data_IF_574577955710
#
_entry.id   IF_574577955710
#
_cell.length_a   1.000
_cell.length_b   1.000
_cell.length_c   1.000
_cell.angle_alpha   90.00
_cell.angle_beta   90.00
_cell.angle_gamma   90.00
#
_symmetry.space_group_name_H-M   'P 1'
#
loop_
_entity.id
_entity.type
_entity.pdbx_description
1 polymer ?
#
# COMPACT_ATOMS: atom_id res chain seq x y z
N UNK A 1 8.19 18.05 -11.24
CA UNK A 1 7.42 18.15 -9.87
C UNK A 1 8.37 18.86 -8.70
N UNK A 2 7.69 19.62 -8.23
CA UNK A 2 8.18 20.08 -6.72
C UNK A 2 7.79 19.92 -5.52
N UNK A 3 8.50 19.51 -4.45
CA UNK A 3 8.46 19.24 -3.12
C UNK A 3 9.06 20.67 -1.96
N UNK A 4 8.74 21.16 -1.31
CA UNK A 4 8.80 22.23 -0.23
C UNK A 4 8.11 21.78 0.97
N UNK A 5 9.00 21.91 1.94
CA UNK A 5 8.68 22.09 3.19
C UNK A 5 8.95 23.11 3.74
N UNK A 6 7.51 23.92 4.75
CA UNK A 6 8.17 24.89 5.20
C UNK A 6 7.76 25.03 6.94
N UNK A 7 8.79 25.64 7.42
CA UNK A 7 8.61 25.07 9.07
C UNK A 7 7.15 26.00 9.60
N UNK A 8 6.93 25.42 10.75
CA UNK A 8 5.89 26.43 11.66
C UNK A 8 6.39 26.53 13.04
N UNK A 9 5.82 26.83 13.57
CA UNK A 9 5.92 27.22 15.20
C UNK A 9 5.20 25.35 15.74
N UNK A 10 6.06 24.94 16.42
CA UNK A 10 5.53 23.79 17.61
C UNK A 10 6.22 22.32 16.76
N UNK A 11 7.26 22.38 16.40
CA UNK A 11 8.25 21.30 15.72
C UNK A 11 6.62 20.77 14.80
N UNK A 12 6.37 21.34 14.18
CA UNK A 12 5.52 21.06 12.66
C UNK A 12 6.31 22.03 11.33
N UNK A 13 5.90 21.43 10.23
CA UNK A 13 6.18 21.64 9.30
C UNK A 13 5.00 21.11 8.41
N UNK A 14 4.77 22.13 7.19
CA UNK A 14 3.80 22.11 5.59
C UNK A 14 4.59 20.97 4.65
N UNK A 15 4.61 20.31 4.53
CA UNK A 15 4.87 19.38 2.86
C UNK A 15 4.18 19.75 1.85
N UNK A 16 4.55 20.88 0.35
CA UNK A 16 3.85 20.91 0.02
C UNK A 16 4.20 20.15 -1.33
N UNK A 17 3.52 19.28 -1.90
CA UNK A 17 4.07 18.76 -3.10
C UNK A 17 3.43 19.40 -4.43
N UNK A 18 3.97 19.65 -5.76
CA UNK A 18 3.03 20.15 -6.62
C UNK A 18 4.21 19.58 -7.85
N UNK A 19 2.59 18.83 -8.70
CA UNK A 19 3.18 18.22 -10.03
C UNK A 19 2.86 19.32 -11.19
N UNK A 20 3.25 19.58 -11.90
CA UNK A 20 3.46 20.18 -13.21
C UNK A 20 3.60 18.89 -14.44
N UNK A 21 2.56 18.64 -15.36
CA UNK A 21 2.60 18.28 -15.92
C UNK A 21 2.84 18.72 -17.43
N UNK A 22 3.17 18.70 -18.24
CA UNK A 22 3.35 19.40 -19.62
C UNK A 22 3.78 18.89 -20.67
N UNK A 23 2.50 18.70 -21.76
CA UNK A 23 2.12 17.84 -23.12
C UNK A 23 1.35 18.29 -24.20
N UNK A 24 1.80 17.42 -25.20
CA UNK A 24 1.10 18.18 -26.68
C UNK A 24 -0.37 17.59 -27.13
N UNK A 25 -1.31 17.17 -26.34
CA UNK A 25 -2.08 16.38 -26.29
C UNK A 25 -3.17 16.38 -25.93
N UNK A 26 -5.06 16.59 -26.52
CA UNK A 26 -5.84 16.99 -25.96
C UNK A 26 -6.27 15.79 -24.39
N UNK A 27 -5.65 15.12 -23.93
CA UNK A 27 -5.57 13.73 -23.56
C UNK A 27 -5.76 13.42 -22.08
N UNK A 28 -5.47 14.87 -21.12
CA UNK A 28 -5.04 14.61 -19.65
C UNK A 28 -5.37 14.10 -18.77
N UNK A 29 -6.67 14.25 -18.58
CA UNK A 29 -7.81 14.36 -17.23
C UNK A 29 -7.71 12.97 -16.65
N UNK A 30 -7.36 11.68 -17.17
CA UNK A 30 -7.20 10.70 -16.95
C UNK A 30 -5.59 10.58 -15.83
N UNK A 31 -4.75 11.07 -16.18
CA UNK A 31 -3.12 11.55 -15.72
C UNK A 31 -2.91 12.40 -14.93
N UNK A 32 -4.48 13.24 -14.66
CA UNK A 32 -4.50 14.00 -13.69
C UNK A 32 -5.34 13.51 -12.30
N UNK A 33 -6.39 12.27 -12.75
CA UNK A 33 -7.26 11.78 -12.04
C UNK A 33 -6.69 10.61 -11.12
N UNK A 34 -5.26 10.37 -11.74
CA UNK A 34 -4.73 9.11 -11.07
C UNK A 34 -3.54 9.42 -10.19
N UNK A 35 -3.00 10.93 -10.29
CA UNK A 35 -2.30 11.80 -9.04
C UNK A 35 -3.28 12.15 -7.65
N UNK A 36 -4.18 12.68 -8.38
CA UNK A 36 -5.47 13.26 -7.05
C UNK A 36 -5.60 11.85 -6.09
N UNK A 37 -5.55 10.72 -6.89
CA UNK A 37 -5.83 9.67 -5.99
C UNK A 37 -5.26 8.77 -5.15
N UNK A 38 -4.18 8.54 -5.76
CA UNK A 38 -3.15 7.84 -4.96
C UNK A 38 -2.23 8.73 -4.10
N UNK A 39 -2.14 10.10 -4.40
CA UNK A 39 -1.30 10.78 -3.64
C UNK A 39 -1.28 10.67 -2.26
N UNK A 40 -2.75 10.93 -1.72
CA UNK A 40 -2.83 11.30 -0.29
C UNK A 40 -2.59 9.75 0.22
N UNK A 41 -2.40 8.64 -0.17
CA UNK A 41 -2.10 7.65 0.66
C UNK A 41 -0.76 7.78 0.81
N UNK A 42 0.19 7.89 0.08
CA UNK A 42 1.62 8.23 -0.02
C UNK A 42 1.56 9.39 1.37
N UNK A 43 0.65 10.30 1.49
CA UNK A 43 1.61 11.27 2.53
C UNK A 43 0.75 11.03 3.61
N UNK A 44 0.01 9.99 4.05
CA UNK A 44 -0.20 8.95 5.10
C UNK A 44 1.07 8.34 5.55
N UNK A 45 1.27 7.53 4.39
CA UNK A 45 2.98 6.58 4.69
C UNK A 45 3.49 7.48 5.70
N UNK A 46 3.73 8.51 4.72
CA UNK A 46 4.94 9.79 5.16
C UNK A 46 4.86 10.32 6.63
N UNK A 47 3.34 10.57 7.00
CA UNK A 47 3.08 10.74 8.05
C UNK A 47 3.19 9.77 9.09
N UNK A 48 2.55 8.90 9.01
CA UNK A 48 3.06 7.73 9.88
C UNK A 48 4.39 6.96 10.25
N UNK A 49 5.16 7.04 8.76
CA UNK A 49 7.04 7.43 9.17
C UNK A 49 7.31 8.33 10.31
N UNK A 50 7.13 9.60 9.71
CA UNK A 50 7.48 10.99 10.71
C UNK A 50 7.29 10.67 12.01
N UNK A 51 6.13 9.96 12.72
CA UNK A 51 5.41 9.93 14.01
C UNK A 51 5.95 8.32 14.17
N UNK A 52 6.48 7.39 13.76
CA UNK A 52 6.62 6.20 14.30
C UNK A 52 8.15 5.23 14.24
N UNK A 53 8.83 6.24 12.86
CA UNK A 53 9.97 5.83 12.75
C UNK A 53 10.59 7.28 11.94
N UNK A 54 11.21 7.91 12.53
CA UNK A 54 11.69 8.92 12.46
C UNK A 54 13.24 8.95 11.99
N UNK A 55 13.87 9.17 11.20
CA UNK A 55 15.13 8.73 11.19
C UNK A 55 15.78 7.20 11.32
N UNK A 56 14.77 6.24 11.13
CA UNK A 56 15.54 5.26 10.56
C UNK A 56 15.82 4.07 9.27
N UNK A 57 16.51 3.70 9.06
CA UNK A 57 16.76 3.09 7.64
C UNK A 57 15.32 2.77 7.04
N UNK A 58 15.40 2.70 5.77
CA UNK A 58 14.36 2.37 5.14
C UNK A 58 14.62 1.03 3.99
N UNK A 59 13.89 0.03 4.09
CA UNK A 59 13.46 -0.52 2.53
C UNK A 59 12.24 -0.79 2.28
N UNK A 60 11.76 -1.27 1.00
CA UNK A 60 10.61 -1.66 0.03
C UNK A 60 10.46 -2.63 -0.18
N UNK A 61 9.45 -3.37 0.00
CA UNK A 61 8.84 -4.47 -1.02
C UNK A 61 7.46 -3.79 -1.41
N UNK A 62 7.36 -4.44 -2.49
CA UNK A 62 6.13 -4.33 -3.57
C UNK A 62 6.27 -5.55 -4.42
N UNK A 63 4.98 -6.07 -4.49
CA UNK A 63 4.06 -6.86 -5.18
C UNK A 63 2.63 -6.14 -5.57
N UNK A 64 2.79 -6.81 -6.75
CA UNK A 64 1.44 -6.46 -7.63
C UNK A 64 0.70 -7.63 -7.97
N UNK A 65 -0.51 -8.13 -8.43
CA UNK A 65 -0.63 -8.41 -9.80
C UNK A 65 -2.31 -8.22 -10.28
N UNK A 66 -2.29 -8.53 -11.63
CA UNK A 66 -3.85 -8.48 -12.15
C UNK A 66 -4.55 -9.59 -11.66
N UNK A 67 -5.94 -9.10 -11.44
CA UNK A 67 -7.00 -9.85 -10.63
C UNK A 67 -7.90 -10.34 -11.91
N UNK A 68 -8.25 -11.53 -12.20
CA UNK A 68 -9.26 -11.68 -12.99
C UNK A 68 -10.53 -11.55 -12.87
N UNK A 69 -11.34 -11.25 -11.68
CA UNK A 69 -12.41 -10.85 -10.98
C UNK A 69 -12.40 -9.20 -11.10
N UNK A 70 -13.80 -8.73 -10.40
CA UNK A 70 -13.85 -7.03 -9.98
C UNK A 70 -13.11 -6.95 -9.21
N UNK A 71 -13.24 -5.59 -8.73
CA UNK A 71 -12.91 -5.12 -7.32
C UNK A 71 -13.50 -5.74 -6.09
N UNK A 72 -14.54 -5.82 -6.11
CA UNK A 72 -15.47 -6.51 -4.91
C UNK A 72 -14.52 -8.28 -4.70
N UNK A 73 -14.43 -8.89 -5.56
CA UNK A 73 -14.14 -10.07 -5.23
C UNK A 73 -12.33 -10.42 -5.06
N UNK A 74 -11.51 -9.21 -6.12
CA UNK A 74 -10.17 -9.44 -5.49
C UNK A 74 -9.87 -8.89 -4.36
N UNK A 75 -10.86 -7.68 -3.57
CA UNK A 75 -10.12 -7.31 -3.01
C UNK A 75 -10.93 -8.54 -1.47
N UNK A 76 -12.10 -9.25 -1.84
CA UNK A 76 -12.38 -9.77 -0.58
C UNK A 76 -11.35 -11.04 -0.52
N UNK A 77 -10.90 -11.56 -1.80
CA UNK A 77 -9.75 -12.63 -1.62
C UNK A 77 -8.25 -11.88 -0.46
N UNK A 78 -7.82 -10.97 -1.28
CA UNK A 78 -6.78 -10.11 -0.68
C UNK A 78 -7.19 -9.99 0.73
N UNK A 79 -8.14 -9.33 1.15
CA UNK A 79 -8.54 -9.02 2.63
C UNK A 79 -9.06 -10.35 3.51
N UNK A 80 -9.35 -11.55 3.18
CA UNK A 80 -9.31 -12.67 3.78
C UNK A 80 -8.02 -13.13 3.87
N UNK A 81 -7.22 -13.51 2.82
CA UNK A 81 -5.81 -13.76 2.35
C UNK A 81 -4.86 -13.21 3.72
N UNK A 82 -4.82 -12.09 4.27
CA UNK A 82 -3.93 -11.10 4.90
C UNK A 82 -5.05 -10.80 6.27
N UNK A 83 -5.92 -11.21 6.34
CA UNK A 83 -7.01 -11.26 7.48
C UNK A 83 -6.94 -9.67 7.71
N UNK A 84 -6.86 -8.88 6.62
CA UNK A 84 -8.02 -7.65 7.31
C UNK A 84 -9.26 -7.66 6.68
N UNK A 85 -9.54 -8.94 6.33
CA UNK A 85 -11.85 -8.55 5.80
C UNK A 85 -12.35 -8.48 7.41
N UNK A 86 -12.77 -6.98 7.31
CA UNK A 86 -13.76 -6.62 8.21
C UNK A 86 -13.46 -5.81 9.55
N UNK A 87 -11.71 -5.89 9.74
CA UNK A 87 -11.27 -4.62 10.37
C UNK A 87 -11.74 -3.67 10.46
N UNK A 88 -11.30 -3.02 11.55
CA UNK A 88 -11.65 -1.34 11.87
C UNK A 88 -10.21 -1.00 12.19
N UNK A 89 -10.27 0.25 12.08
CA UNK A 89 -8.66 1.46 12.84
C UNK A 89 -8.50 0.86 14.12
N UNK A 90 -7.12 0.88 14.61
CA UNK A 90 -7.34 0.64 15.95
C UNK A 90 -7.34 -1.01 16.37
N UNK A 91 -7.51 -1.87 15.82
CA UNK A 91 -7.74 -3.60 15.54
C UNK A 91 -6.59 -3.73 14.95
N UNK A 92 -6.15 -4.82 15.57
CA UNK A 92 -5.19 -5.54 15.58
C UNK A 92 -5.21 -7.18 14.37
N UNK A 93 -4.62 -7.27 13.10
CA UNK A 93 -4.56 -8.40 12.14
C UNK A 93 -3.28 -8.70 11.91
N UNK A 94 -3.60 -10.06 11.32
CA UNK A 94 -2.74 -10.86 10.76
C UNK A 94 -2.77 -11.86 9.87
N UNK A 95 -2.29 -11.66 9.12
CA UNK A 95 -2.06 -12.91 7.83
C UNK A 95 -2.33 -14.11 7.97
N UNK A 96 -3.09 -14.74 7.31
CA UNK A 96 -3.68 -16.23 7.33
C UNK A 96 -2.40 -17.22 7.07
N UNK A 97 -2.63 -18.72 7.29
CA UNK A 97 -1.99 -19.80 6.74
C UNK A 97 -2.03 -19.56 5.24
N UNK A 98 -0.80 -19.53 4.35
CA UNK A 98 -0.33 -19.49 3.10
C UNK A 98 0.29 -18.25 2.84
N UNK A 99 -0.34 -17.49 3.70
CA UNK A 99 0.17 -16.01 3.09
C UNK A 99 1.89 -15.77 3.43
N UNK A 100 2.26 -14.98 3.33
CA UNK A 100 4.08 -14.10 3.96
C UNK A 100 3.30 -14.03 5.07
N UNK A 101 4.17 -13.66 6.29
CA UNK A 101 4.18 -13.15 7.57
C UNK A 101 3.80 -11.75 7.95
N UNK A 102 2.43 -11.45 8.22
CA UNK A 102 2.32 -9.54 8.21
C UNK A 102 1.61 -9.48 9.30
N UNK A 103 2.03 -9.10 10.82
CA UNK A 103 1.18 -8.42 11.66
C UNK A 103 1.32 -7.27 12.08
N UNK A 104 0.15 -6.71 12.48
CA UNK A 104 0.22 -5.41 12.93
C UNK A 104 -1.07 -4.97 13.43
N UNK A 105 -1.09 -3.27 13.31
CA UNK A 105 -2.29 -2.54 13.93
C UNK A 105 -2.64 -1.84 12.49
N UNK A 106 -4.18 -1.39 12.25
CA UNK A 106 -4.77 -0.74 11.07
C UNK A 106 -4.70 0.58 11.64
N UNK A 107 -4.15 1.13 10.84
CA UNK A 107 -4.04 3.09 11.20
C UNK A 107 -4.85 3.51 10.26
N UNK A 108 -5.05 3.19 8.87
CA UNK A 108 -6.23 3.50 8.29
C UNK A 108 -7.22 2.38 7.32
N UNK A 109 -8.26 3.17 6.63
CA UNK A 109 -8.96 1.99 5.68
C UNK A 109 -9.54 3.34 4.63
N UNK A 110 -9.40 2.79 3.59
CA UNK A 110 -10.10 3.59 2.47
C UNK A 110 -10.94 2.62 1.88
N UNK A 111 -12.26 3.04 1.24
CA UNK A 111 -13.14 2.16 0.77
C UNK A 111 -14.10 2.82 -0.16
N UNK A 112 -13.65 2.65 -1.68
CA UNK A 112 -14.24 3.64 -2.98
C UNK A 112 -14.79 2.08 -3.52
N UNK A 113 -15.01 2.92 -4.60
CA UNK A 113 -15.63 1.88 -5.83
C UNK A 113 -14.73 0.98 -6.23
N UNK A 114 -13.82 2.13 -6.92
CA UNK A 114 -12.62 1.57 -7.65
C UNK A 114 -11.43 1.50 -7.21
N UNK A 115 -11.54 2.17 -5.69
CA UNK A 115 -9.96 1.56 -4.76
C UNK A 115 -10.41 1.55 -3.40
N UNK A 116 -9.78 0.55 -3.27
CA UNK A 116 -9.30 -0.25 -1.86
C UNK A 116 -8.23 0.18 -0.65
N UNK A 117 -7.82 -0.04 0.31
CA UNK A 117 -6.47 0.20 0.94
C UNK A 117 -7.25 -0.58 2.24
N UNK A 118 -6.17 -0.39 2.95
CA UNK A 118 -6.21 -1.06 4.51
C UNK A 118 -4.33 -1.04 4.58
N UNK A 119 -4.04 0.29 5.69
CA UNK A 119 -2.97 0.40 6.05
C UNK A 119 -2.51 -0.11 7.21
N UNK A 120 -1.77 -0.81 7.69
CA UNK A 120 -1.04 -1.32 8.63
C UNK A 120 0.54 -1.24 9.36
N UNK A 121 0.24 -0.71 10.41
CA UNK A 121 1.52 -0.39 11.52
C UNK A 121 2.11 -1.72 11.94
N UNK A 122 3.60 -1.87 11.26
CA UNK A 122 3.60 -3.68 11.10
C UNK A 122 4.51 -3.72 12.77
N UNK A 123 4.40 -4.89 13.48
CA UNK A 123 5.13 -5.67 14.49
C UNK A 123 5.66 -6.50 13.96
N UNK A 124 5.69 -7.63 12.95
CA UNK A 124 6.13 -8.31 11.76
C UNK A 124 5.89 -8.19 10.58
N UNK A 125 6.94 -8.78 9.39
CA UNK A 125 8.29 -9.24 9.56
C UNK A 125 9.29 -8.41 10.11
N UNK A 126 9.05 -6.72 10.23
CA UNK A 126 9.98 -6.17 11.29
C UNK A 126 8.83 -5.24 11.10
N UNK A 127 9.62 -4.01 12.12
CA UNK A 127 8.75 -2.90 12.18
C UNK A 127 8.90 -1.91 10.74
N UNK A 128 7.39 -1.16 10.60
CA UNK A 128 7.11 -0.97 9.38
C UNK A 128 6.09 -0.29 9.08
N UNK A 129 5.10 -0.06 7.79
CA UNK A 129 4.21 0.15 7.37
C UNK A 129 3.81 -0.62 5.86
N UNK A 130 2.89 -1.76 6.27
CA UNK A 130 1.74 -2.12 4.73
C UNK A 130 0.58 -1.51 4.70
N UNK A 131 0.81 -1.59 3.08
CA UNK A 131 -0.12 -0.71 2.55
C UNK A 131 -0.90 -1.93 1.94
N UNK A 132 -2.21 -2.17 1.53
CA UNK A 132 -2.59 -3.62 1.19
C UNK A 132 -3.74 -3.11 0.34
N UNK A 133 -3.81 -3.30 -0.92
CA UNK A 133 -5.12 -2.61 -1.68
C UNK A 133 -5.05 -3.07 -2.98
N UNK A 134 -5.92 -2.34 -3.66
CA UNK A 134 -6.16 -2.47 -5.37
C UNK A 134 -7.05 -1.59 -5.61
N UNK A 135 -6.41 -1.17 -7.24
CA UNK A 135 -7.65 -0.10 -7.98
C UNK A 135 -7.94 -0.71 -9.62
N UNK A 136 -8.90 0.03 -10.25
CA UNK A 136 -9.69 -0.35 -11.48
C UNK A 136 -8.62 0.53 -12.25
N UNK A 137 -7.90 -0.02 -12.91
CA UNK A 137 -7.01 0.70 -14.11
C UNK A 137 -6.86 0.43 -15.67
N UNK A 138 -7.00 1.07 -16.40
CA UNK A 138 -7.30 0.94 -17.80
C UNK A 138 -8.47 -0.65 -17.74
N UNK A 139 -9.59 -0.42 -16.84
CA UNK A 139 -10.99 -1.99 -17.24
C UNK A 139 -9.86 -3.14 -16.57
N UNK A 140 -9.11 -2.99 -15.84
CA UNK A 140 -8.21 -4.39 -15.04
C UNK A 140 -8.50 -4.36 -13.67
N UNK A 141 -8.55 -5.12 -13.09
CA UNK A 141 -8.74 -4.63 -11.66
C UNK A 141 -7.17 -5.11 -10.87
N UNK A 142 -6.47 -4.38 -10.63
CA UNK A 142 -5.00 -4.65 -9.87
C UNK A 142 -4.64 -4.61 -8.33
N UNK A 143 -4.43 -5.64 -7.38
CA UNK A 143 -4.17 -6.03 -6.36
C UNK A 143 -2.62 -5.74 -6.00
N UNK A 144 -2.15 -5.01 -5.20
CA UNK A 144 -1.01 -4.74 -4.19
C UNK A 144 -1.11 -5.04 -2.96
N UNK A 145 0.33 -5.37 -2.23
CA UNK A 145 1.14 -5.09 -0.90
C UNK A 145 2.56 -4.35 -0.95
N UNK A 146 2.73 -3.55 -0.19
CA UNK A 146 3.68 -2.39 -0.34
C UNK A 146 4.15 -2.48 1.05
N UNK A 147 5.16 -3.05 1.22
CA UNK A 147 5.47 -2.97 2.75
C UNK A 147 7.03 -1.66 2.42
N UNK A 148 6.89 -0.60 3.58
CA UNK A 148 7.82 -0.28 4.54
C UNK A 148 8.44 -0.75 5.63
N UNK A 149 9.64 -0.92 5.36
CA UNK A 149 10.23 -1.68 6.25
C UNK A 149 11.41 -0.64 6.90
N UNK A 150 11.47 -0.51 8.55
CA UNK A 150 11.96 0.59 8.93
C UNK A 150 13.10 -0.23 9.85
N UNK A 151 13.90 0.25 10.22
CA UNK A 151 15.32 0.12 11.11
C UNK A 151 16.65 -0.82 10.42
N UNK A 152 17.52 -1.13 11.44
CA UNK A 152 18.94 -1.86 11.02
C UNK A 152 18.78 -3.28 10.04
N UNK A 153 17.66 -4.03 10.11
CA UNK A 153 17.59 -4.74 9.27
C UNK A 153 16.40 -5.03 8.03
N UNK A 154 16.01 -3.85 7.72
CA UNK A 154 15.02 -3.32 6.67
C UNK A 154 15.20 -3.64 5.42
N UNK A 155 16.73 -3.44 5.04
CA UNK A 155 17.19 -4.02 3.99
C UNK A 155 17.41 -5.45 3.60
N UNK A 156 17.75 -6.32 4.65
CA UNK A 156 18.18 -7.40 4.88
C UNK A 156 16.22 -8.42 4.71
N UNK A 157 15.66 -7.72 5.84
CA UNK A 157 14.54 -8.27 5.45
C UNK A 157 13.35 -8.14 4.42
N UNK A 158 13.67 -6.77 3.50
CA UNK A 158 13.10 -6.53 2.70
C UNK A 158 13.51 -7.28 1.32
N UNK A 159 15.03 -8.01 0.97
CA UNK A 159 15.51 -8.51 0.13
C UNK A 159 14.48 -10.33 0.45
N UNK A 160 14.65 -10.82 2.04
CA UNK A 160 14.18 -11.67 2.00
C UNK A 160 12.71 -11.97 1.61
N UNK A 161 12.07 -10.83 2.23
CA UNK A 161 10.30 -11.09 2.01
C UNK A 161 10.18 -11.12 0.44
N UNK A 162 10.58 -10.03 0.03
CA UNK A 162 10.55 -9.69 -1.80
C UNK A 162 9.89 -10.70 -2.07
N UNK A 163 10.75 -11.91 -2.44
CA UNK A 163 10.70 -13.05 -3.38
C UNK A 163 9.51 -13.67 -3.10
N UNK A 164 9.02 -13.77 -1.80
CA UNK A 164 7.81 -14.92 -0.94
C UNK A 164 6.48 -13.26 -1.67
N UNK A 165 6.21 -12.71 -1.45
CA UNK A 165 5.36 -11.32 -1.57
C UNK A 165 5.40 -11.66 -3.11
N UNK A 166 5.77 -11.52 -3.80
CA UNK A 166 5.69 -11.55 -5.16
C UNK A 166 5.38 -13.68 -5.66
N UNK A 167 5.80 -14.62 -5.31
CA UNK A 167 5.17 -15.61 -5.55
C UNK A 167 3.91 -15.35 -5.03
N UNK A 168 4.13 -15.24 -3.57
CA UNK A 168 2.46 -15.57 -3.20
C UNK A 168 1.15 -14.60 -3.82
N UNK A 169 1.33 -13.38 -4.10
CA UNK A 169 0.64 -12.38 -5.29
C UNK A 169 -0.11 -13.44 -6.20
N UNK A 170 1.23 -13.40 -6.99
CA UNK A 170 0.99 -14.68 -8.57
C UNK A 170 -0.05 -15.36 -8.03
N UNK A 171 0.52 -16.66 -7.15
CA UNK A 171 -0.51 -18.00 -6.58
C UNK A 171 -1.65 -17.08 -6.18
N UNK A 172 -1.79 -15.89 -5.26
CA UNK A 172 -3.48 -16.08 -5.46
C UNK A 172 -4.52 -15.20 -6.18
N UNK A 173 -3.70 -15.10 -7.34
CA UNK A 173 -4.90 -14.63 -8.69
C UNK A 173 -4.90 -15.62 -9.66
N UNK A 174 -3.68 -17.04 -9.42
CA UNK A 174 -4.22 -17.93 -10.27
C UNK A 174 -4.71 -19.28 -9.50
N UNK A 175 -4.93 -19.00 -8.13
CA UNK A 175 -5.92 -20.16 -8.03
C UNK A 175 -7.09 -19.76 -8.42
N UNK A 176 -7.79 -18.63 -8.10
CA UNK A 176 -8.80 -17.76 -8.83
C UNK A 176 -9.28 -18.06 -9.62
N UNK A 177 -8.16 -17.86 -10.68
CA UNK A 177 -8.38 -18.34 -12.53
C UNK A 177 -8.60 -19.61 -12.60
N UNK A 178 -8.15 -20.42 -11.79
CA UNK A 178 -8.62 -22.11 -11.87
C UNK A 178 -9.94 -22.27 -11.11
N UNK A 179 -10.97 -21.69 -10.29
CA UNK A 179 -12.00 -21.95 -9.80
C UNK A 179 -13.25 -21.26 -10.65
N UNK A 180 -12.81 -20.61 -11.48
CA UNK A 180 -13.95 -19.81 -12.45
C UNK A 180 -14.07 -20.73 -13.40
#
# INVERSE_FOLDING_TARGET
>A
TEVTVTSRSGDRCVVRMVHSLFTDRDDWDDELESFETGWPGFFEVLRLYLRAFPGQPAANVVAAATHPGDMAHAWSDLAAALGVAGVDVSQRCESRSGAPKLAGWVERIEQKQEFRDVMVRLEAPCPGIAVMGGCVAGGQTRVMVSLYLYGDSAADTAAAEAPKWRAWMAQLVDAESAAT
#
